data_IF_277540370583
#
_entry.id   IF_277540370583
#
_cell.length_a   1.000
_cell.length_b   1.000
_cell.length_c   1.000
_cell.angle_alpha   90.00
_cell.angle_beta   90.00
_cell.angle_gamma   90.00
#
_symmetry.space_group_name_H-M   'P 1'
#
loop_
_entity.id
_entity.type
_entity.pdbx_description
1 polymer ?
#
# COMPACT_ATOMS: atom_id res chain seq x y z
N UNK A 1 8.87 9.20 -10.33
CA UNK A 1 9.27 7.91 -9.32
C UNK A 1 10.99 7.40 -8.74
N UNK A 2 11.73 8.22 -9.60
CA UNK A 2 12.94 8.16 -8.98
C UNK A 2 13.47 8.18 -7.49
N UNK A 3 12.64 8.20 -6.68
CA UNK A 3 12.57 8.49 -5.63
C UNK A 3 12.75 6.66 -4.83
N UNK A 4 11.58 6.14 -5.10
CA UNK A 4 11.21 4.78 -5.03
C UNK A 4 12.62 4.29 -5.63
N UNK A 5 13.26 4.22 -6.27
CA UNK A 5 13.98 3.46 -6.97
C UNK A 5 15.20 3.87 -5.85
N UNK A 6 15.50 5.22 -5.38
CA UNK A 6 16.76 5.31 -4.48
C UNK A 6 16.78 4.71 -3.26
N UNK A 7 15.10 4.68 -3.06
CA UNK A 7 14.91 4.20 -1.70
C UNK A 7 15.08 2.69 -1.66
N UNK A 8 15.06 2.10 -2.91
CA UNK A 8 15.87 0.87 -3.12
C UNK A 8 17.05 0.53 -3.18
N UNK A 9 17.62 1.55 -3.54
CA UNK A 9 18.89 0.98 -3.73
C UNK A 9 19.98 1.70 -2.64
N UNK A 10 19.12 2.31 -1.73
CA UNK A 10 19.69 2.79 -0.49
C UNK A 10 19.56 1.95 0.69
N UNK A 11 18.41 0.85 0.68
CA UNK A 11 17.57 -0.16 1.15
C UNK A 11 17.05 0.08 2.35
N UNK A 12 16.61 1.63 2.47
CA UNK A 12 15.96 2.39 3.13
C UNK A 12 13.96 2.24 2.96
N UNK A 13 13.72 0.70 3.12
CA UNK A 13 12.02 0.33 3.19
C UNK A 13 12.47 -0.29 4.47
N UNK A 14 11.01 -0.49 4.96
CA UNK A 14 10.10 -0.44 4.34
C UNK A 14 9.65 1.29 3.97
N UNK A 15 9.22 1.96 3.20
CA UNK A 15 9.01 3.01 2.80
C UNK A 15 6.94 2.90 2.62
N UNK A 16 6.40 4.09 3.39
CA UNK A 16 5.25 4.53 3.14
C UNK A 16 5.19 5.80 2.45
N UNK A 17 4.26 5.64 1.16
CA UNK A 17 4.01 7.30 0.22
C UNK A 17 2.41 7.13 0.49
N UNK A 18 2.28 8.47 1.14
CA UNK A 18 0.85 9.34 1.39
C UNK A 18 0.72 9.72 0.16
N UNK A 19 -1.32 9.46 -0.29
CA UNK A 19 -1.24 10.37 -0.73
C UNK A 19 -2.88 10.82 -0.43
N UNK A 20 -3.13 12.04 -1.06
CA UNK A 20 -5.10 12.10 -0.76
C UNK A 20 -5.75 11.51 -1.36
N UNK A 21 -5.84 10.82 -2.78
CA UNK A 21 -6.05 10.01 -3.77
C UNK A 21 -5.95 8.64 -3.37
N UNK A 22 -7.47 8.17 -3.51
CA UNK A 22 -7.74 6.78 -4.14
C UNK A 22 -6.69 6.19 -5.13
N UNK A 23 -7.62 6.99 -6.23
CA UNK A 23 -6.81 7.24 -7.62
C UNK A 23 -5.91 7.24 -7.96
N UNK A 24 -4.95 8.37 -7.02
CA UNK A 24 -3.18 7.98 -7.30
C UNK A 24 -2.69 7.19 -6.73
N UNK A 25 -3.01 6.77 -5.70
CA UNK A 25 -2.34 5.14 -4.96
C UNK A 25 -2.18 4.11 -6.06
N UNK A 26 -3.57 4.13 -6.37
CA UNK A 26 -3.48 2.83 -7.85
C UNK A 26 -2.34 3.50 -8.72
N UNK A 27 -2.55 4.34 -9.06
CA UNK A 27 -1.65 4.49 -10.44
C UNK A 27 -0.33 4.58 -10.09
N UNK A 28 0.22 5.45 -9.09
CA UNK A 28 1.04 5.21 -8.49
C UNK A 28 1.96 4.03 -8.39
N UNK A 29 1.18 2.80 -7.67
CA UNK A 29 1.50 1.48 -7.30
C UNK A 29 1.55 1.02 -8.57
N UNK A 30 0.89 0.70 -9.86
CA UNK A 30 0.90 0.66 -10.84
C UNK A 30 2.30 0.85 -11.55
N UNK A 31 2.44 1.85 -11.54
CA UNK A 31 3.78 2.76 -12.42
C UNK A 31 4.94 2.48 -11.79
N UNK A 32 5.32 1.83 -10.08
CA UNK A 32 6.18 0.86 -9.36
C UNK A 32 5.62 -0.87 -10.06
N UNK A 33 5.27 -1.05 -10.34
CA UNK A 33 4.60 -2.88 -10.79
C UNK A 33 5.90 -3.11 -11.71
N UNK A 34 6.74 -2.59 -12.45
CA UNK A 34 8.04 -2.83 -13.28
C UNK A 34 8.89 -3.15 -11.94
N UNK A 35 9.42 -2.52 -11.12
CA UNK A 35 10.18 -3.14 -10.02
C UNK A 35 9.46 -4.59 -9.26
N UNK A 36 10.61 -5.39 -8.51
CA UNK A 36 10.27 -6.64 -7.72
C UNK A 36 10.97 -6.05 -6.50
N UNK A 37 10.64 -6.04 -5.53
CA UNK A 37 11.07 -5.56 -4.33
C UNK A 37 11.42 -7.09 -3.21
N UNK A 38 10.78 -8.35 -3.64
CA UNK A 38 10.72 -9.57 -3.51
C UNK A 38 11.61 -10.67 -3.64
N UNK A 39 11.73 -11.60 -3.17
CA UNK A 39 12.30 -12.81 -3.21
C UNK A 39 11.47 -14.31 -3.61
N UNK A 40 11.74 -15.07 -4.67
CA UNK A 40 10.93 -16.21 -4.96
C UNK A 40 9.99 -16.84 -3.47
N UNK A 41 11.11 -16.92 -2.55
CA UNK A 41 10.46 -17.32 -1.39
C UNK A 41 8.93 -16.63 -0.15
N UNK A 42 9.97 -14.97 -0.84
CA UNK A 42 8.62 -14.04 0.31
C UNK A 42 7.55 -14.30 -0.98
N UNK A 43 7.38 -14.01 -2.14
CA UNK A 43 6.14 -14.66 -3.54
C UNK A 43 5.62 -15.51 -3.06
N UNK A 44 6.04 -17.01 -2.00
CA UNK A 44 5.28 -17.66 -1.83
C UNK A 44 4.52 -17.82 -0.63
N UNK A 45 5.36 -17.02 0.22
CA UNK A 45 4.29 -16.63 1.38
C UNK A 45 3.42 -15.44 1.56
N UNK A 46 3.72 -14.40 0.16
CA UNK A 46 2.37 -13.77 0.10
C UNK A 46 1.38 -14.12 -0.07
N UNK A 47 1.65 -15.19 -1.46
CA UNK A 47 0.73 -15.69 -2.72
C UNK A 47 0.04 -16.67 -1.15
N UNK A 48 0.18 -17.52 -0.13
CA UNK A 48 -0.21 -18.45 0.63
C UNK A 48 -1.62 -17.47 1.62
N UNK A 49 -0.45 -16.57 2.28
CA UNK A 49 -1.08 -15.55 3.14
C UNK A 49 -2.38 -15.19 2.36
N UNK A 50 -2.05 -14.95 1.04
CA UNK A 50 -3.71 -13.91 0.08
C UNK A 50 -4.11 -15.54 -0.10
N UNK A 51 -4.28 -16.30 -0.11
CA UNK A 51 -5.08 -17.32 -0.80
C UNK A 51 -6.02 -17.87 0.44
N UNK A 52 -5.57 -17.70 1.73
CA UNK A 52 -5.88 -17.99 2.76
C UNK A 52 -6.97 -17.17 3.49
N UNK A 53 -6.41 -15.69 3.11
CA UNK A 53 -7.51 -14.18 3.01
C UNK A 53 -8.73 -14.41 2.44
N UNK A 54 -8.51 -14.78 0.68
CA UNK A 54 -9.32 -14.39 -0.40
C UNK A 54 -10.62 -15.91 -0.14
N UNK A 55 -9.98 -16.44 1.01
CA UNK A 55 -10.87 -17.97 1.17
C UNK A 55 -11.98 -17.35 1.83
N UNK A 56 -12.18 -16.47 2.78
CA UNK A 56 -12.82 -16.37 3.34
C UNK A 56 -14.34 -15.30 2.47
N UNK A 57 -13.54 -14.95 1.17
CA UNK A 57 -14.75 -14.24 0.64
C UNK A 57 -15.81 -15.16 -0.24
N UNK A 58 -16.83 -14.40 -0.53
CA UNK A 58 -17.77 -15.00 -1.93
C UNK A 58 -17.45 -15.12 -2.83
N UNK A 59 -17.71 -16.00 -3.59
CA UNK A 59 -17.38 -15.98 -5.31
C UNK A 59 -17.71 -14.85 -5.90
N UNK A 60 -18.51 -14.10 -5.35
CA UNK A 60 -19.08 -12.51 -6.01
C UNK A 60 -17.72 -11.78 -6.01
N UNK A 61 -17.48 -11.77 -4.66
CA UNK A 61 -16.18 -10.84 -4.53
C UNK A 61 -14.84 -11.31 -4.93
N UNK A 62 -14.69 -12.61 -4.65
CA UNK A 62 -13.51 -12.84 -5.19
C UNK A 62 -12.87 -12.81 -6.78
N UNK A 63 -14.70 -12.50 -7.59
CA UNK A 63 -14.07 -12.44 -9.34
C UNK A 63 -13.70 -10.69 -9.07
N UNK A 64 -14.23 -9.50 -8.05
CA UNK A 64 -14.06 -8.38 -8.21
C UNK A 64 -12.55 -8.34 -8.91
N UNK A 65 -12.26 -7.10 -9.40
CA UNK A 65 -11.42 -6.44 -10.30
C UNK A 65 -10.34 -6.13 -9.34
N UNK A 66 -10.42 -5.83 -8.00
CA UNK A 66 -9.71 -5.06 -6.85
C UNK A 66 -8.85 -6.27 -6.53
N UNK A 67 -9.53 -7.42 -6.17
CA UNK A 67 -8.96 -8.69 -5.63
C UNK A 67 -7.82 -9.16 -6.69
N UNK A 68 -8.31 -9.50 -8.13
CA UNK A 68 -7.10 -10.16 -8.76
C UNK A 68 -6.29 -8.86 -9.59
N UNK A 69 -6.61 -7.45 -9.34
CA UNK A 69 -5.15 -6.65 -9.36
C UNK A 69 -4.67 -6.32 -8.38
N UNK A 70 -4.26 -6.71 -7.06
CA UNK A 70 -3.80 -6.85 -6.03
C UNK A 70 -2.68 -7.89 -5.59
N UNK A 71 -3.23 -8.90 -5.99
CA UNK A 71 -2.10 -10.00 -5.54
C UNK A 71 -0.61 -9.64 -6.56
N UNK A 72 -0.61 -9.77 -7.80
CA UNK A 72 0.63 -9.15 -8.56
C UNK A 72 1.29 -8.27 -8.14
N UNK A 73 0.65 -7.29 -7.68
CA UNK A 73 1.70 -5.99 -6.83
C UNK A 73 1.87 -6.37 -5.57
N UNK A 74 1.61 -7.06 -4.96
CA UNK A 74 2.06 -7.65 -3.16
C UNK A 74 2.87 -8.76 -3.51
N UNK A 75 2.51 -9.52 -4.48
CA UNK A 75 4.12 -10.31 -5.16
C UNK A 75 5.11 -9.64 -5.47
N UNK A 76 5.13 -8.63 -5.52
CA UNK A 76 6.63 -7.44 -5.85
C UNK A 76 6.65 -7.06 -4.91
N UNK A 77 5.72 -6.75 -3.55
CA UNK A 77 6.20 -6.20 -2.29
C UNK A 77 5.69 -4.56 -2.21
N UNK A 78 4.33 -4.74 -3.11
CA UNK A 78 4.04 -3.27 -3.53
C UNK A 78 2.47 -3.72 -2.68
N UNK A 79 2.02 -2.90 -2.17
CA UNK A 79 0.59 -2.55 -1.06
C UNK A 79 -0.24 -1.24 -1.75
N UNK A 80 -0.94 -1.27 -1.59
CA UNK A 80 -2.31 -0.19 -1.68
C UNK A 80 -3.15 -0.46 -0.56
N UNK A 81 -3.44 0.80 0.26
CA UNK A 81 -4.15 0.94 1.49
C UNK A 81 -5.03 2.21 1.02
N UNK A 82 -6.23 2.17 1.21
CA UNK A 82 -7.21 3.07 1.19
C UNK A 82 -8.82 2.86 1.88
N UNK A 83 -9.91 3.68 2.50
CA UNK A 83 -10.88 3.36 2.30
C UNK A 83 -11.84 3.23 1.18
N UNK A 84 -11.36 2.64 -0.25
CA UNK A 84 -12.00 2.08 -1.19
C UNK A 84 -11.50 0.17 -1.69
N UNK A 85 -10.77 -0.20 -0.59
CA UNK A 85 -10.68 -1.47 -0.44
C UNK A 85 -11.42 -2.64 0.46
N UNK A 86 -11.73 -3.63 0.01
CA UNK A 86 -12.12 -4.55 0.53
C UNK A 86 -11.71 -4.74 2.43
N UNK A 87 -12.52 -4.36 3.37
CA UNK A 87 -11.83 -4.64 4.54
C UNK A 87 -10.84 -6.06 4.62
N UNK A 88 -10.94 -6.77 4.22
CA UNK A 88 -9.96 -8.45 3.80
C UNK A 88 -9.38 -7.53 3.91
N UNK A 89 -9.05 -7.13 2.59
CA UNK A 89 -7.78 -6.89 1.63
C UNK A 89 -7.06 -5.51 2.42
N UNK A 90 -7.69 -5.12 2.97
CA UNK A 90 -7.20 -3.90 3.90
C UNK A 90 -6.00 -4.80 4.84
N UNK A 91 -6.74 -5.71 5.87
CA UNK A 91 -6.32 -6.18 6.79
C UNK A 91 -4.97 -7.24 6.58
N UNK A 92 -5.42 -7.90 5.08
CA UNK A 92 -4.13 -8.70 4.19
C UNK A 92 -2.88 -7.86 4.08
N UNK A 93 -3.49 -6.51 3.54
CA UNK A 93 -2.14 -5.73 3.12
C UNK A 93 -1.29 -5.10 4.66
N UNK A 94 -2.26 -4.71 5.56
CA UNK A 94 -1.11 -4.49 7.16
C UNK A 94 -0.51 -6.01 7.55
N UNK A 95 -1.25 -6.82 7.49
CA UNK A 95 -0.36 -8.26 8.30
C UNK A 95 0.75 -8.46 7.27
N UNK A 96 0.54 -8.32 5.81
CA UNK A 96 2.13 -8.14 4.95
C UNK A 96 3.13 -7.50 4.96
N UNK A 97 2.47 -6.37 5.88
CA UNK A 97 3.05 -4.68 5.50
C UNK A 97 3.81 -5.50 7.44
N UNK A 98 3.30 -5.68 8.05
CA UNK A 98 4.23 -5.97 9.29
C UNK A 98 4.99 -7.01 9.59
N UNK A 99 4.67 -7.85 8.90
CA UNK A 99 5.94 -9.16 8.68
C UNK A 99 6.80 -8.48 7.98
N UNK A 100 6.82 -7.23 7.12
CA UNK A 100 7.91 -6.68 6.21
C UNK A 100 7.87 -7.24 4.90
N UNK A 101 6.82 -7.89 4.55
CA UNK A 101 7.02 -8.34 2.81
C UNK A 101 6.61 -7.25 2.02
N UNK A 102 5.96 -6.10 2.56
CA UNK A 102 5.33 -5.20 1.91
C UNK A 102 6.37 -4.03 2.44
N UNK A 103 7.25 -3.72 1.15
CA UNK A 103 8.68 -2.69 0.73
C UNK A 103 8.26 -1.30 0.86
N UNK A 104 7.27 -1.08 -0.10
CA UNK A 104 6.60 0.12 -0.99
C UNK A 104 4.68 0.00 -0.69
N UNK A 105 4.32 0.83 0.20
CA UNK A 105 3.15 0.88 0.49
C UNK A 105 2.58 2.06 0.01
N UNK A 106 1.63 2.36 -0.84
CA UNK A 106 0.80 3.39 -0.68
C UNK A 106 -0.70 3.63 -0.30
N UNK A 107 -0.62 4.86 0.77
CA UNK A 107 -1.49 5.19 1.61
C UNK A 107 -2.20 6.30 1.64
N UNK A 108 -3.86 6.08 1.87
CA UNK A 108 -4.28 7.44 2.02
C UNK A 108 -4.02 8.00 3.68
N UNK A 109 -4.05 8.89 4.03
CA UNK A 109 -4.02 9.53 5.40
C UNK A 109 -4.72 8.86 6.88
N UNK A 110 -6.09 8.19 6.53
CA UNK A 110 -6.59 7.39 7.05
C UNK A 110 -5.67 5.66 7.69
N UNK A 111 -4.42 5.52 7.10
CA UNK A 111 -3.69 4.77 7.25
C UNK A 111 -2.86 4.65 8.54
N UNK A 112 -2.50 6.16 8.45
CA UNK A 112 -2.23 6.70 9.43
C UNK A 112 -2.61 6.53 10.98
N UNK A 113 -4.00 6.75 11.54
CA UNK A 113 -4.14 6.67 12.37
C UNK A 113 -4.02 5.04 13.05
N UNK A 114 -4.06 3.89 12.22
CA UNK A 114 -3.64 2.58 12.78
C UNK A 114 -2.29 2.08 12.96
N UNK A 115 -1.25 3.26 12.54
CA UNK A 115 0.07 2.74 12.73
C UNK A 115 0.55 2.00 14.07
N UNK A 116 0.42 0.88 14.36
CA UNK A 116 2.09 0.87 15.21
C UNK A 116 3.16 -0.03 14.38
N UNK A 117 2.92 -0.04 12.80
CA UNK A 117 4.28 -0.58 11.99
C UNK A 117 5.34 -0.18 11.49
N UNK A 118 6.35 -0.54 11.48
CA UNK A 118 7.50 0.04 11.18
C UNK A 118 7.73 0.54 9.91
N UNK A 119 7.82 1.63 9.86
CA UNK A 119 8.30 2.43 8.41
C UNK A 119 9.60 3.30 8.70
N UNK A 120 10.23 2.75 7.79
CA UNK A 120 11.90 3.33 7.74
C UNK A 120 11.73 5.03 6.87
N UNK A 121 11.13 5.32 5.84
CA UNK A 121 10.77 6.15 4.96
C UNK A 121 9.20 6.63 4.97
N UNK A 122 8.82 7.73 5.18
CA UNK A 122 7.68 8.34 4.70
C UNK A 122 7.80 9.05 4.06
N UNK A 123 7.24 9.40 2.62
CA UNK A 123 7.09 10.30 1.59
C UNK A 123 5.77 10.72 1.33
N UNK A 124 5.40 11.79 1.06
CA UNK A 124 4.09 12.74 1.28
C UNK A 124 4.44 13.15 -0.47
N UNK A 125 3.24 12.83 -0.93
CA UNK A 125 3.18 13.27 -2.80
C UNK A 125 2.54 15.03 -2.80
N UNK A 126 2.16 15.44 -1.72
CA UNK A 126 1.42 16.55 -1.48
C UNK A 126 1.80 17.31 0.00
N UNK A 127 2.29 18.43 0.23
CA UNK A 127 1.84 18.83 1.26
C UNK A 127 0.59 19.58 1.67
N UNK A 128 -0.53 19.78 0.60
CA UNK A 128 -1.59 20.56 0.20
C UNK A 128 -2.74 19.01 -0.42
N UNK A 129 -4.11 19.38 0.44
CA UNK A 129 -5.50 18.85 0.61
C UNK A 129 -6.21 19.38 0.18
N UNK A 130 -7.10 18.97 -0.99
CA UNK A 130 -8.53 19.53 -1.49
C UNK A 130 -9.31 19.60 0.06
N UNK A 131 -10.41 20.17 0.45
CA UNK A 131 -11.21 19.93 1.14
C UNK A 131 -12.61 19.94 0.66
N UNK A 132 -12.62 20.13 -0.52
CA UNK A 132 -13.86 20.16 -1.15
C UNK A 132 -14.49 21.71 -2.41
N UNK A 133 -13.77 22.63 -1.28
CA UNK A 133 -14.19 24.09 -1.45
C UNK A 133 -12.40 24.66 -2.20
N UNK A 134 -11.33 24.45 -1.43
CA UNK A 134 -10.15 25.00 -1.65
C UNK A 134 -8.82 24.01 -1.22
N UNK A 135 -7.69 24.03 -1.85
CA UNK A 135 -6.53 23.49 -1.26
C UNK A 135 -5.79 24.22 0.02
N UNK A 136 -6.17 23.48 0.91
CA UNK A 136 -4.92 24.00 2.22
C UNK A 136 -3.98 23.28 2.54
N UNK A 137 -3.20 23.62 3.33
CA UNK A 137 -2.26 23.09 3.44
C UNK A 137 -2.56 21.69 4.72
N UNK A 138 -1.61 20.75 4.88
CA UNK A 138 -1.53 20.07 5.78
C UNK A 138 -1.16 20.35 7.15
N UNK A 139 -2.03 20.55 8.45
CA UNK A 139 -1.59 21.42 9.56
C UNK A 139 -1.40 19.92 10.33
N UNK A 140 -0.33 20.73 11.45
CA UNK A 140 -0.35 19.62 12.62
C UNK A 140 -0.94 19.91 13.23
N UNK A 141 -1.59 18.22 13.57
CA UNK A 141 -2.73 17.84 15.09
C UNK A 141 -1.95 17.57 15.82
N UNK A 142 -2.06 18.37 16.88
CA UNK A 142 -1.59 18.40 18.18
C UNK A 142 -2.34 17.40 18.91
N UNK A 143 -1.48 16.50 19.15
CA UNK A 143 -1.77 15.27 20.21
C UNK A 143 -2.62 16.12 21.42
#
# INVERSE_FOLDING_TARGET
MQVVKLVKQRSLEPLIVFSFSKKECEIYALQLAKLDFTTEQEKRVVEEVFENAIDCLSTEDRSLPQVKSVLPLLKKGIGIHHGGLLPILKETVEILFSEGLIKCLFATETFAMGLNMPARTVLFTSARKFDGKNYRWVSCTKT
#
